data_IF_309619420912
#
_entry.id   IF_309619420912
#
_cell.length_a   1.000
_cell.length_b   1.000
_cell.length_c   1.000
_cell.angle_alpha   90.00
_cell.angle_beta   90.00
_cell.angle_gamma   90.00
#
_symmetry.space_group_name_H-M   'P 1'
#
loop_
_entity.id
_entity.type
_entity.pdbx_description
1 polymer ?
#
# COMPACT_ATOMS: atom_id res chain seq x y z
N UNK A 1 71.79 -1.80 19.22
CA UNK A 1 71.27 -2.43 18.16
C UNK A 1 69.33 -2.13 18.39
N UNK A 2 69.21 -1.96 17.56
CA UNK A 2 67.64 -0.63 18.00
C UNK A 2 66.60 -1.84 17.87
N UNK A 3 65.26 -1.44 18.70
CA UNK A 3 64.58 -1.47 18.75
C UNK A 3 63.25 -1.31 17.12
N UNK A 4 62.66 -1.90 16.60
CA UNK A 4 61.52 -1.24 15.80
C UNK A 4 60.75 -2.68 16.00
N UNK A 5 59.52 -2.51 17.11
CA UNK A 5 57.81 -2.80 17.06
C UNK A 5 57.54 -2.51 18.13
N UNK A 6 56.77 -1.57 16.85
CA UNK A 6 55.35 -0.81 17.48
C UNK A 6 54.47 0.12 16.19
N UNK A 7 53.48 -0.79 15.62
CA UNK A 7 52.72 -0.13 14.87
C UNK A 7 51.91 -1.07 14.10
N UNK A 8 50.91 -1.58 14.77
CA UNK A 8 49.71 -2.38 14.04
C UNK A 8 48.31 -2.72 14.92
N UNK A 9 47.69 -2.05 15.43
CA UNK A 9 46.51 -2.09 15.86
C UNK A 9 46.08 -1.28 16.19
N UNK A 10 45.04 -0.49 15.22
CA UNK A 10 43.61 0.26 15.72
C UNK A 10 43.34 0.60 13.97
N UNK A 11 43.21 -0.10 13.24
CA UNK A 11 41.69 0.12 11.96
C UNK A 11 40.45 -1.20 11.99
N UNK A 12 40.31 -1.74 12.52
CA UNK A 12 39.50 -2.69 13.18
C UNK A 12 38.18 -2.69 13.47
N UNK A 13 38.01 -1.13 14.39
CA UNK A 13 36.53 -1.16 15.55
C UNK A 13 35.64 -0.27 14.55
N UNK A 14 35.96 0.65 13.34
CA UNK A 14 35.19 1.43 12.88
C UNK A 14 34.17 1.03 11.62
N UNK A 15 34.73 -0.40 11.28
CA UNK A 15 33.82 -1.21 10.21
C UNK A 15 32.56 -1.21 10.47
N UNK A 16 32.37 -1.96 11.67
CA UNK A 16 31.42 -2.44 12.33
C UNK A 16 30.32 -1.74 13.22
N UNK A 17 30.93 -0.30 13.23
CA UNK A 17 29.48 0.78 13.56
C UNK A 17 28.78 0.84 12.61
N UNK A 18 29.19 1.43 11.67
CA UNK A 18 28.37 1.77 10.48
C UNK A 18 27.88 0.88 9.91
N UNK A 19 27.59 -0.77 9.49
CA UNK A 19 27.02 -1.37 9.47
C UNK A 19 25.64 -1.83 10.35
N UNK A 20 26.15 -1.57 11.31
CA UNK A 20 24.80 -2.00 12.29
C UNK A 20 23.59 -0.29 12.45
N UNK A 21 24.32 0.68 12.32
CA UNK A 21 23.69 2.04 12.00
C UNK A 21 22.95 2.03 10.97
N UNK A 22 23.42 1.71 9.67
CA UNK A 22 22.91 1.59 8.34
C UNK A 22 21.68 0.70 8.35
N UNK A 23 21.80 -0.49 9.20
CA UNK A 23 20.52 -1.48 8.99
C UNK A 23 19.90 -1.05 9.95
N UNK A 24 19.52 -0.19 10.96
CA UNK A 24 18.81 -0.06 12.16
C UNK A 24 17.80 1.00 10.93
N UNK A 25 18.47 2.13 10.45
CA UNK A 25 18.03 2.80 10.07
C UNK A 25 17.19 2.69 8.91
N UNK A 26 17.41 1.34 7.84
CA UNK A 26 16.46 0.99 7.07
C UNK A 26 15.09 -0.20 7.67
N UNK A 27 15.58 -0.44 8.49
CA UNK A 27 14.37 -0.96 9.78
C UNK A 27 13.61 -0.05 9.74
N UNK A 28 13.68 1.11 10.39
CA UNK A 28 12.94 2.37 10.64
C UNK A 28 12.61 2.65 9.97
N UNK A 29 12.73 3.13 8.16
CA UNK A 29 12.42 3.71 7.59
C UNK A 29 11.29 3.08 6.50
N UNK A 30 11.64 1.49 6.78
CA UNK A 30 10.43 0.76 6.22
C UNK A 30 9.37 0.39 6.74
N UNK A 31 9.51 0.59 8.28
CA UNK A 31 8.57 0.78 9.43
C UNK A 31 7.74 2.12 9.50
N UNK A 32 8.29 3.22 8.95
CA UNK A 32 7.39 4.41 8.61
C UNK A 32 6.34 4.09 7.07
N UNK A 33 7.35 3.83 6.02
CA UNK A 33 6.88 3.34 4.99
C UNK A 33 5.41 2.52 5.21
N UNK A 34 5.17 1.08 5.72
CA UNK A 34 4.55 0.40 6.47
C UNK A 34 3.00 0.80 7.02
N UNK A 35 3.50 1.53 7.90
CA UNK A 35 2.34 2.80 8.98
C UNK A 35 1.72 3.78 7.76
N UNK A 36 2.50 4.09 6.94
CA UNK A 36 2.10 5.64 5.72
C UNK A 36 1.30 4.32 5.00
N UNK A 37 1.49 3.47 4.38
CA UNK A 37 0.78 2.89 3.26
C UNK A 37 -0.43 1.96 3.71
N UNK A 38 -0.30 1.33 5.29
CA UNK A 38 -1.59 0.98 6.05
C UNK A 38 -2.31 2.14 6.28
N UNK A 39 -2.17 3.03 6.78
CA UNK A 39 -2.82 4.40 6.86
C UNK A 39 -3.60 4.98 5.22
N UNK A 40 -2.96 4.85 4.48
CA UNK A 40 -3.42 5.27 2.60
C UNK A 40 -4.91 3.98 2.70
N UNK A 41 -4.76 2.80 2.86
CA UNK A 41 -5.59 1.62 2.63
C UNK A 41 -7.04 2.25 3.79
N UNK A 42 -6.51 2.79 4.76
CA UNK A 42 -7.49 2.54 5.92
C UNK A 42 -8.42 3.74 5.01
N UNK A 43 -7.86 4.94 4.70
CA UNK A 43 -8.23 6.02 4.14
C UNK A 43 -9.05 5.89 2.64
N UNK A 44 -8.86 4.80 2.02
CA UNK A 44 -9.00 3.98 1.00
C UNK A 44 -11.05 3.46 1.08
N UNK A 45 -10.45 2.97 2.11
CA UNK A 45 -11.94 1.77 2.69
C UNK A 45 -12.38 2.67 3.00
N UNK A 46 -12.52 3.80 4.14
CA UNK A 46 -13.49 4.97 4.06
C UNK A 46 -14.19 5.76 2.99
N UNK A 47 -13.33 6.46 2.35
CA UNK A 47 -13.59 7.25 1.24
C UNK A 47 -14.69 5.79 0.11
N UNK A 48 -13.96 5.08 0.08
CA UNK A 48 -14.72 4.32 -0.97
C UNK A 48 -16.49 3.82 -0.54
N UNK A 49 -16.18 3.69 1.04
CA UNK A 49 -17.73 3.23 1.65
C UNK A 49 -18.61 4.74 1.69
N UNK A 50 -17.83 5.54 1.94
CA UNK A 50 -18.82 7.26 1.84
C UNK A 50 -19.79 6.89 0.55
N UNK A 51 -19.07 6.23 -0.52
CA UNK A 51 -19.79 6.19 -2.20
C UNK A 51 -19.58 7.51 -2.70
N UNK A 52 -18.31 8.17 -2.45
CA UNK A 52 -18.10 9.25 -3.19
C UNK A 52 -16.94 9.43 -4.41
N UNK A 53 -17.07 9.18 -5.47
CA UNK A 53 -15.80 8.73 -6.16
C UNK A 53 -15.00 9.67 -6.79
N UNK A 54 -15.36 11.19 -5.99
CA UNK A 54 -14.13 12.31 -6.14
C UNK A 54 -12.80 11.90 -4.41
N UNK A 55 -14.13 11.61 -3.44
CA UNK A 55 -13.16 11.38 -2.18
C UNK A 55 -12.35 9.61 -2.29
N UNK A 56 -12.90 8.96 -3.09
CA UNK A 56 -12.00 7.88 -3.38
C UNK A 56 -10.72 7.74 -4.28
N UNK A 57 -10.99 8.38 -5.60
CA UNK A 57 -9.94 9.12 -6.25
C UNK A 57 -8.84 9.59 -5.88
N UNK A 58 -8.56 10.49 -4.68
CA UNK A 58 -7.96 11.61 -4.32
C UNK A 58 -7.01 10.49 -3.31
N UNK A 59 -7.52 9.26 -3.00
CA UNK A 59 -6.83 8.28 -2.03
C UNK A 59 -5.77 7.56 -3.28
N UNK A 60 -5.99 7.91 -4.61
CA UNK A 60 -5.04 6.70 -5.48
C UNK A 60 -4.22 7.54 -5.47
N UNK A 61 -2.55 7.39 -6.20
CA UNK A 61 -1.78 7.59 -6.91
C UNK A 61 -2.10 7.08 -8.23
N UNK A 62 -1.60 8.24 -9.24
CA UNK A 62 -1.40 8.01 -10.71
C UNK A 62 -0.40 8.10 -10.83
N UNK A 63 -0.27 7.55 -12.91
CA UNK A 63 -1.38 6.39 -12.95
C UNK A 63 -1.48 5.42 -12.52
N UNK A 64 -2.90 4.98 -12.06
CA UNK A 64 -3.96 4.14 -11.52
C UNK A 64 -3.94 2.74 -11.72
N UNK A 65 -2.90 1.32 -11.94
CA UNK A 65 -3.35 0.34 -12.36
C UNK A 65 -4.15 -0.36 -11.93
N UNK A 66 -5.49 -1.34 -12.18
CA UNK A 66 -6.20 -2.36 -11.46
C UNK A 66 -6.30 -3.31 -12.60
N UNK A 67 -5.96 -4.39 -12.64
CA UNK A 67 -6.02 -6.25 -13.18
C UNK A 67 -7.17 -6.36 -12.18
N UNK A 68 -8.26 -6.40 -12.82
CA UNK A 68 -9.52 -7.29 -12.63
C UNK A 68 -10.33 -8.29 -13.52
N UNK A 69 -10.60 -8.96 -13.15
CA UNK A 69 -12.28 -9.70 -14.45
C UNK A 69 -10.93 -9.97 -15.79
N UNK A 70 -10.04 -10.59 -15.70
CA UNK A 70 -9.11 -10.51 -16.79
C UNK A 70 -9.03 -9.50 -18.02
N UNK A 71 -8.85 -7.99 -17.45
CA UNK A 71 -8.82 -6.69 -18.00
C UNK A 71 -7.49 -6.59 -17.38
N UNK A 72 -6.84 -5.33 -17.67
CA UNK A 72 -6.14 -4.44 -17.34
C UNK A 72 -6.68 -2.93 -17.74
N UNK A 73 -7.21 -1.73 -16.51
CA UNK A 73 -7.48 -0.70 -16.39
C UNK A 73 -6.50 0.33 -16.04
N UNK A 74 -6.42 1.21 -16.46
CA UNK A 74 -5.20 2.29 -16.53
C UNK A 74 -6.10 3.68 -16.18
N UNK A 75 -5.91 4.20 -15.43
CA UNK A 75 -6.25 5.77 -15.22
C UNK A 75 -4.78 7.01 -15.03
N UNK A 76 -5.13 7.75 -15.95
CA UNK A 76 -3.95 8.72 -15.71
C UNK A 76 -4.14 9.52 -14.77
N UNK A 77 -5.33 10.02 -14.16
CA UNK A 77 -5.57 11.18 -13.51
C UNK A 77 -7.00 10.74 -12.48
N UNK A 78 -7.15 11.71 -11.48
CA UNK A 78 -7.91 11.31 -10.30
C UNK A 78 -9.64 11.56 -11.37
N UNK A 79 -9.60 12.69 -12.08
CA UNK A 79 -10.87 12.83 -12.57
C UNK A 79 -11.39 12.35 -13.49
N UNK A 80 -10.08 11.57 -14.29
CA UNK A 80 -10.53 10.20 -15.22
C UNK A 80 -11.31 8.91 -14.61
N UNK A 81 -10.46 8.91 -13.24
CA UNK A 81 -10.98 7.84 -12.41
C UNK A 81 -12.06 8.22 -11.58
N UNK A 82 -12.77 9.49 -11.08
CA UNK A 82 -14.04 9.75 -10.80
C UNK A 82 -15.43 9.83 -12.02
N UNK A 83 -14.97 9.63 -13.23
CA UNK A 83 -15.84 9.49 -14.12
C UNK A 83 -16.25 7.98 -14.34
N UNK A 84 -16.38 7.18 -13.58
CA UNK A 84 -16.37 5.95 -13.47
C UNK A 84 -18.07 5.42 -12.64
N UNK A 85 -18.13 4.52 -13.14
CA UNK A 85 -19.66 3.93 -12.47
C UNK A 85 -19.68 2.78 -11.23
N UNK A 86 -18.43 2.75 -10.57
CA UNK A 86 -18.39 1.73 -10.00
C UNK A 86 -19.44 1.22 -8.85
N UNK A 87 -19.87 2.57 -7.88
CA UNK A 87 -21.17 2.63 -7.47
C UNK A 87 -22.23 2.33 -7.75
N UNK A 88 -22.70 2.07 -8.97
CA UNK A 88 -23.80 2.02 -9.35
C UNK A 88 -24.14 0.67 -9.57
N UNK A 89 -22.48 0.02 -10.40
CA UNK A 89 -22.72 -1.51 -10.49
C UNK A 89 -22.70 -1.99 -8.83
N UNK A 90 -21.76 -1.31 -8.34
CA UNK A 90 -21.70 -2.22 -6.85
C UNK A 90 -23.63 -1.83 -6.24
N UNK A 91 -24.47 -1.03 -6.34
CA UNK A 91 -25.77 -0.77 -5.99
C UNK A 91 -26.32 -2.13 -6.76
N UNK A 92 -26.56 -2.39 -7.68
CA UNK A 92 -26.87 -3.70 -8.92
C UNK A 92 -26.81 -5.04 -7.93
N UNK A 93 -25.42 -4.94 -7.18
CA UNK A 93 -25.93 -6.23 -6.22
C UNK A 93 -25.51 -6.19 -4.82
N UNK A 94 -26.56 -5.05 -4.29
CA UNK A 94 -26.97 -4.46 -3.15
C UNK A 94 -25.71 -4.16 -2.25
N UNK A 95 -25.20 -3.69 -2.72
CA UNK A 95 -23.76 -3.43 -1.67
C UNK A 95 -23.94 -2.34 -1.20
N UNK A 96 -23.77 -2.23 -0.08
CA UNK A 96 -23.74 -1.20 0.94
C UNK A 96 -22.49 -0.71 1.35
N UNK A 97 -21.46 -1.64 2.19
CA UNK A 97 -20.45 -1.48 2.77
C UNK A 97 -19.56 -2.61 2.37
N UNK A 98 -18.12 -2.67 3.13
CA UNK A 98 -16.71 -3.17 2.83
C UNK A 98 -16.53 -3.47 3.92
N UNK A 99 -15.44 -3.98 4.65
CA UNK A 99 -14.72 -4.48 5.50
C UNK A 99 -13.23 -4.89 5.35
N UNK A 100 -12.56 -4.48 5.67
CA UNK A 100 -10.75 -5.64 5.45
C UNK A 100 -11.23 -6.54 7.06
N UNK A 101 -10.88 -7.88 6.34
CA UNK A 101 -11.22 -9.13 6.96
C UNK A 101 -9.31 -9.38 6.88
N UNK A 102 -8.77 -9.18 6.28
CA UNK A 102 -7.05 -9.25 6.65
C UNK A 102 -6.26 -8.10 6.04
N UNK A 103 -4.92 -7.66 6.67
CA UNK A 103 -4.04 -7.26 5.76
C UNK A 103 -2.36 -7.67 6.10
N UNK A 104 -1.68 -7.99 5.34
CA UNK A 104 -0.54 -8.28 4.98
C UNK A 104 0.76 -7.86 4.44
N UNK A 105 1.51 -7.46 5.26
CA UNK A 105 2.77 -6.69 4.45
C UNK A 105 3.64 -8.35 3.53
N UNK A 106 3.77 -8.16 2.23
CA UNK A 106 4.55 -8.77 1.36
C UNK A 106 5.81 -8.53 1.06
N UNK A 107 5.83 -7.45 0.48
CA UNK A 107 7.31 -6.20 0.27
C UNK A 107 7.51 -5.01 1.16
N UNK A 108 8.23 -4.58 1.48
CA UNK A 108 8.35 -2.62 1.78
C UNK A 108 9.84 -2.19 1.41
N UNK A 109 9.69 -1.30 1.13
CA UNK A 109 10.70 0.03 0.36
C UNK A 109 10.43 0.85 1.27
N UNK A 110 11.38 2.16 1.55
CA UNK A 110 11.13 3.36 1.99
C UNK A 110 9.52 4.42 1.22
N UNK A 111 9.61 4.29 -0.14
CA UNK A 111 8.66 4.32 -0.81
C UNK A 111 7.47 3.54 -1.68
N UNK A 112 7.56 2.31 -1.21
CA UNK A 112 6.53 1.32 -1.80
C UNK A 112 6.54 0.50 -0.71
N UNK A 113 5.16 -0.19 -0.84
CA UNK A 113 4.75 -1.34 0.07
C UNK A 113 4.06 -2.09 -0.96
N UNK A 114 3.70 -3.77 -0.83
CA UNK A 114 2.83 -4.49 -1.34
C UNK A 114 1.76 -5.31 -0.59
N UNK A 115 1.02 -5.29 -0.41
CA UNK A 115 0.14 -5.60 0.43
C UNK A 115 -1.26 -6.40 -0.06
N UNK A 116 -1.26 -7.79 0.43
CA UNK A 116 -2.23 -8.77 0.17
C UNK A 116 -3.44 -8.35 1.21
N UNK A 117 -4.64 -8.67 0.58
CA UNK A 117 -5.55 -8.40 1.37
C UNK A 117 -6.53 -9.10 1.41
N UNK A 118 -7.90 -9.47 2.43
CA UNK A 118 -8.55 -9.57 2.14
C UNK A 118 -9.68 -8.60 2.65
N UNK A 119 -11.06 -8.72 1.69
CA UNK A 119 -12.08 -7.61 2.30
C UNK A 119 -13.31 -8.61 2.18
N UNK A 120 -14.27 -8.19 2.78
CA UNK A 120 -15.92 -8.56 2.35
C UNK A 120 -16.89 -7.69 2.56
N UNK A 121 -17.67 -7.78 1.39
CA UNK A 121 -19.01 -6.80 1.06
C UNK A 121 -19.82 -7.10 2.04
N UNK A 122 -20.60 -5.79 2.28
CA UNK A 122 -21.81 -6.36 3.03
C UNK A 122 -22.97 -5.39 2.68
N UNK A 123 -24.12 -6.32 2.62
CA UNK A 123 -25.98 -5.16 2.12
C UNK A 123 -26.17 -4.45 3.58
N UNK A 124 -26.95 -3.28 3.48
CA UNK A 124 -27.26 -2.62 3.94
C UNK A 124 -28.28 -3.10 5.52
N UNK A 125 -28.15 -4.19 5.12
CA UNK A 125 -28.37 -5.09 6.43
C UNK A 125 -27.44 -5.73 7.31
N UNK A 126 -26.26 -5.20 6.86
CA UNK A 126 -25.10 -5.97 7.43
C UNK A 126 -24.57 -7.05 7.29
N UNK A 127 -25.67 -7.82 6.25
CA UNK A 127 -25.16 -9.50 6.10
C UNK A 127 -24.42 -9.19 4.88
N UNK A 128 -23.10 -10.58 4.95
CA UNK A 128 -22.31 -10.93 3.85
C UNK A 128 -22.60 -11.17 2.29
N UNK A 129 -22.10 -10.19 1.67
CA UNK A 129 -22.98 -10.84 0.44
C UNK A 129 -21.22 -11.47 -0.93
N UNK A 130 -20.69 -10.93 -0.12
CA UNK A 130 -19.25 -11.63 -1.05
C UNK A 130 -17.32 -11.32 -0.30
N UNK A 131 -16.80 -11.73 -0.70
CA UNK A 131 -15.35 -12.07 0.37
C UNK A 131 -14.43 -12.24 -1.27
N UNK A 132 -13.06 -10.86 -0.98
CA UNK A 132 -12.25 -11.32 -2.06
C UNK A 132 -10.52 -11.54 -1.65
N UNK A 133 -10.17 -11.85 -2.59
CA UNK A 133 -8.79 -11.19 -2.17
C UNK A 133 -8.21 -10.25 -3.09
N UNK A 134 -7.04 -9.43 -3.05
CA UNK A 134 -6.81 -8.52 -3.77
C UNK A 134 -5.14 -8.11 -3.21
N UNK A 135 -3.95 -7.74 -4.02
CA UNK A 135 -3.17 -7.57 -4.08
C UNK A 135 -2.60 -6.20 -3.86
N UNK A 136 -2.47 -4.96 -3.45
CA UNK A 136 -2.21 -3.67 -3.38
C UNK A 136 -0.49 -3.22 -3.03
N UNK A 137 -0.32 -2.48 -4.55
CA UNK A 137 0.72 -1.93 -4.18
C UNK A 137 0.84 -0.37 -4.21
N UNK A 138 0.88 -0.07 -3.10
CA UNK A 138 1.14 1.46 -2.34
C UNK A 138 1.88 2.15 -2.11
N UNK A 139 2.50 3.45 -2.86
CA UNK A 139 3.35 4.08 -3.08
C UNK A 139 3.13 5.02 -2.68
N UNK A 140 4.54 6.07 -2.10
CA UNK A 140 4.91 7.42 -2.07
C UNK A 140 5.44 8.21 -2.88
N UNK A 141 4.29 8.54 -3.35
CA UNK A 141 4.37 9.81 -5.08
C UNK A 141 4.02 11.56 -3.75
N UNK A 142 5.04 12.11 -4.20
CA UNK A 142 5.06 13.29 -3.92
C UNK A 142 4.14 13.95 -2.06
N UNK A 143 5.34 12.77 -1.47
CA UNK A 143 4.31 13.24 -0.24
C UNK A 143 2.88 12.54 -0.06
N UNK A 144 2.41 12.16 -0.90
CA UNK A 144 1.32 11.43 -0.73
C UNK A 144 1.44 9.42 -0.57
N UNK A 145 1.21 9.25 0.22
CA UNK A 145 0.81 7.46 0.25
C UNK A 145 -0.91 7.08 -0.40
N UNK A 146 -0.21 6.48 -1.11
CA UNK A 146 -1.46 6.49 -2.19
C UNK A 146 -1.47 4.56 -2.82
N UNK A 147 -2.58 3.89 -2.74
CA UNK A 147 -2.62 2.66 -3.92
C UNK A 147 -2.32 3.56 -5.24
N UNK A 148 -1.80 2.51 -6.14
CA UNK A 148 -0.96 3.10 -7.33
C UNK A 148 -1.18 1.66 -8.18
N UNK A 149 -1.21 0.74 -8.02
CA UNK A 149 -1.75 -0.49 -8.50
C UNK A 149 -2.46 -1.62 -7.93
N UNK A 150 -3.29 -2.43 -7.93
CA UNK A 150 -4.24 -3.17 -8.06
C UNK A 150 -4.58 -4.36 -8.40
N UNK A 151 -4.42 -5.59 -7.76
CA UNK A 151 -4.63 -7.09 -8.46
C UNK A 151 -5.71 -7.54 -7.68
N UNK A 152 -7.01 -7.64 -8.32
CA UNK A 152 -8.61 -7.81 -7.22
C UNK A 152 -8.86 -9.22 -8.20
N UNK A 153 -9.62 -10.64 -7.37
CA UNK A 153 -10.18 -11.01 -7.92
C UNK A 153 -11.73 -10.90 -7.48
N UNK A 154 -12.12 -9.26 -7.34
CA UNK A 154 -13.40 -8.97 -7.26
C UNK A 154 -13.72 -8.47 -8.82
N UNK A 155 -14.88 -8.67 -9.33
CA UNK A 155 -15.22 -8.41 -11.01
C UNK A 155 -15.39 -7.01 -10.85
#
# INVERSE_FOLDING_TARGET
MKNRFLIVLTVVLGLSLSSSQSRAQSSNENAEAIAGAMAALDEFMVSFNRKNMEDWAATLNYPHVRFASGSVTVWESAEEFAMGTAFENLARIGWDHSHWLSREVTMASPDKVHISTVFQRFNDRNEPIAKYQSLYVVTLVDGHWGPQARSSLAP
#
